data_IF_629025654050
#
_entry.id   IF_629025654050
#
_cell.length_a   1.000
_cell.length_b   1.000
_cell.length_c   1.000
_cell.angle_alpha   90.00
_cell.angle_beta   90.00
_cell.angle_gamma   90.00
#
_symmetry.space_group_name_H-M   'P 1'
#
loop_
_entity.id
_entity.type
_entity.pdbx_description
1 polymer ?
#
# COMPACT_ATOMS: atom_id res chain seq x y z
N UNK A 1 -14.87 -6.95 -3.77
CA UNK A 1 -13.79 -6.73 -2.47
C UNK A 1 -12.67 -7.49 -3.07
N UNK A 2 -11.92 -7.02 -3.77
CA UNK A 2 -10.66 -7.68 -4.03
C UNK A 2 -9.24 -7.84 -3.47
N UNK A 3 -8.57 -8.82 -3.14
CA UNK A 3 -7.30 -8.97 -2.42
C UNK A 3 -7.37 -10.22 -1.60
N UNK A 4 -6.52 -11.02 -2.35
CA UNK A 4 -6.02 -12.44 -1.54
C UNK A 4 -5.08 -12.57 -0.21
N UNK A 5 -5.23 -11.13 0.28
CA UNK A 5 -5.59 -10.66 1.72
C UNK A 5 -7.10 -10.65 2.61
N UNK A 6 -7.06 -11.65 2.36
CA UNK A 6 -8.03 -12.62 3.53
C UNK A 6 -8.27 -11.22 4.83
N UNK A 7 -8.79 -10.58 4.73
CA UNK A 7 -9.09 -9.29 5.57
C UNK A 7 -9.70 -9.75 7.06
N UNK A 8 -10.32 -11.21 6.89
CA UNK A 8 -10.65 -12.16 8.05
C UNK A 8 -9.58 -12.26 8.47
N UNK A 9 -7.55 -12.03 8.32
CA UNK A 9 -6.92 -13.08 9.01
C UNK A 9 -5.67 -11.76 9.44
N UNK A 10 -6.55 -10.11 9.69
CA UNK A 10 -5.89 -9.92 10.34
C UNK A 10 -5.97 -9.09 11.41
N UNK A 11 -5.05 -8.88 12.46
CA UNK A 11 -5.76 -8.58 14.05
C UNK A 11 -6.54 -7.32 14.13
N UNK A 12 -7.53 -7.72 15.09
CA UNK A 12 -8.46 -6.60 15.15
C UNK A 12 -8.39 -5.05 15.54
N UNK A 13 -7.17 -4.91 15.93
CA UNK A 13 -6.22 -4.04 15.92
C UNK A 13 -6.00 -2.88 14.38
N UNK A 14 -5.22 -4.24 13.47
CA UNK A 14 -5.03 -4.05 12.24
C UNK A 14 -6.44 -3.50 11.43
N UNK A 15 -7.39 -4.16 11.74
CA UNK A 15 -8.69 -4.17 11.29
C UNK A 15 -9.58 -2.20 11.81
N UNK A 16 -9.72 -2.21 12.85
CA UNK A 16 -9.56 -1.18 13.46
C UNK A 16 -9.02 0.40 12.86
N UNK A 17 -7.86 -0.01 12.78
CA UNK A 17 -6.43 0.86 11.50
C UNK A 17 -7.17 1.11 10.56
N UNK A 18 -7.38 0.05 9.45
CA UNK A 18 -8.20 0.57 8.25
C UNK A 18 -9.32 1.05 8.36
N UNK A 19 -10.71 0.91 9.06
CA UNK A 19 -11.30 1.97 8.87
C UNK A 19 -11.23 3.34 9.21
N UNK A 20 -10.51 3.39 10.13
CA UNK A 20 -10.02 4.60 10.59
C UNK A 20 -9.45 5.42 9.53
N UNK A 21 -8.60 4.79 8.89
CA UNK A 21 -7.76 5.34 7.91
C UNK A 21 -8.56 5.40 6.41
N UNK A 22 -9.60 4.48 6.07
CA UNK A 22 -10.56 5.24 5.46
C UNK A 22 -11.59 6.36 5.74
N UNK A 23 -11.76 6.47 6.71
CA UNK A 23 -12.68 7.48 7.46
C UNK A 23 -11.74 9.00 7.71
N UNK A 24 -10.60 8.53 7.62
CA UNK A 24 -9.79 9.95 7.31
C UNK A 24 -9.56 9.85 6.08
N UNK A 25 -9.39 9.39 4.78
CA UNK A 25 -9.43 9.82 3.62
C UNK A 25 -10.23 10.34 3.22
N UNK A 26 -11.49 9.47 3.19
CA UNK A 26 -13.24 9.72 3.02
C UNK A 26 -13.82 11.51 3.82
N UNK A 27 -12.71 12.23 3.24
CA UNK A 27 -13.04 13.45 3.75
C UNK A 27 -12.78 14.21 4.68
N UNK A 28 -11.86 13.58 6.09
CA UNK A 28 -11.62 14.22 7.05
C UNK A 28 -10.14 14.56 6.68
N UNK A 29 -9.49 14.19 6.10
CA UNK A 29 -8.07 14.62 5.43
C UNK A 29 -8.37 16.12 4.51
N UNK A 30 -7.92 17.29 5.36
CA UNK A 30 -7.81 18.41 4.15
C UNK A 30 -6.72 18.67 3.22
N UNK A 31 -5.17 17.87 3.01
CA UNK A 31 -4.10 17.72 2.17
C UNK A 31 -3.69 16.71 2.59
N UNK A 32 -3.26 15.78 1.55
CA UNK A 32 -2.53 14.48 1.77
C UNK A 32 -1.75 14.53 1.53
N UNK A 33 -1.14 15.74 1.16
CA UNK A 33 0.48 16.07 0.74
C UNK A 33 0.95 16.70 2.27
N UNK A 34 0.49 17.35 2.51
CA UNK A 34 0.75 17.82 3.88
C UNK A 34 0.53 17.38 5.06
N UNK A 35 -0.53 16.19 5.14
CA UNK A 35 -0.51 15.68 5.69
C UNK A 35 1.11 14.43 5.95
N UNK A 36 1.22 14.17 4.41
CA UNK A 36 1.82 13.01 4.55
C UNK A 36 3.43 13.65 4.71
N UNK A 37 3.66 14.87 4.32
CA UNK A 37 5.16 15.48 5.19
C UNK A 37 4.83 15.44 6.76
N UNK A 38 3.95 16.06 7.07
CA UNK A 38 3.92 15.99 8.62
C UNK A 38 3.96 14.66 9.64
N UNK A 39 3.96 13.34 8.60
CA UNK A 39 4.35 12.12 9.37
C UNK A 39 5.47 12.27 9.36
N UNK A 40 6.63 12.94 8.68
CA UNK A 40 7.41 13.33 9.16
C UNK A 40 8.71 13.50 10.46
N UNK A 41 7.51 14.37 10.71
CA UNK A 41 7.96 14.39 12.33
C UNK A 41 7.56 13.50 13.37
N UNK A 42 6.74 12.72 13.30
CA UNK A 42 6.97 11.44 13.89
C UNK A 42 7.97 10.74 14.89
N UNK A 43 8.16 10.30 15.75
CA UNK A 43 9.46 9.55 16.36
C UNK A 43 10.05 8.57 15.74
N UNK A 44 11.02 9.04 15.24
CA UNK A 44 12.00 7.82 13.84
C UNK A 44 11.84 6.19 14.16
N UNK A 45 11.63 5.86 15.75
CA UNK A 45 11.26 4.25 15.61
C UNK A 45 10.16 3.96 14.85
N UNK A 46 8.72 5.08 15.06
CA UNK A 46 7.36 4.65 14.46
C UNK A 46 6.98 5.44 13.30
N UNK A 47 7.73 6.00 12.39
CA UNK A 47 8.30 6.04 10.90
C UNK A 47 8.70 5.10 10.37
N UNK A 48 9.76 4.41 10.95
CA UNK A 48 9.91 2.78 10.29
C UNK A 48 8.93 1.91 10.52
N UNK A 49 7.64 2.01 11.09
CA UNK A 49 6.64 1.04 11.40
C UNK A 49 5.18 1.76 10.50
N UNK A 50 5.31 2.63 10.41
CA UNK A 50 4.57 3.59 9.66
C UNK A 50 4.34 3.30 8.01
N UNK A 51 6.12 3.71 7.78
CA UNK A 51 6.79 3.32 6.72
C UNK A 51 6.64 1.94 6.15
N UNK A 52 6.71 0.56 6.73
CA UNK A 52 6.45 -0.59 6.57
C UNK A 52 4.80 -0.96 6.11
N UNK A 53 3.98 -0.52 7.11
CA UNK A 53 2.08 -0.21 6.60
C UNK A 53 1.78 0.26 5.05
N UNK A 54 2.25 1.56 5.12
CA UNK A 54 3.15 1.88 3.80
C UNK A 54 3.67 1.33 2.44
N UNK A 55 4.63 0.18 2.67
CA UNK A 55 5.17 -0.62 1.81
C UNK A 55 3.93 -1.57 1.60
N UNK A 56 3.72 -2.41 2.66
CA UNK A 56 2.57 -3.60 2.46
C UNK A 56 1.33 -3.00 1.87
N UNK A 57 0.60 -1.63 1.74
CA UNK A 57 -0.24 -1.08 0.93
C UNK A 57 -0.02 -0.93 -0.45
N UNK A 58 1.33 -0.11 -0.79
CA UNK A 58 1.89 -0.13 -2.22
C UNK A 58 2.17 -1.88 -2.94
N UNK A 59 2.50 -2.54 -1.68
CA UNK A 59 2.55 -4.25 -2.51
C UNK A 59 1.61 -4.46 -2.94
N UNK A 60 0.38 -4.23 -2.16
CA UNK A 60 -1.08 -4.49 -2.19
C UNK A 60 -1.45 -4.39 -3.49
N UNK A 61 -1.08 -3.12 -3.72
CA UNK A 61 -1.69 -2.49 -5.28
C UNK A 61 -0.99 -2.91 -6.27
N UNK A 62 0.36 -3.01 -6.25
CA UNK A 62 1.51 -3.48 -7.20
C UNK A 62 0.98 -4.76 -7.83
N UNK A 63 0.60 -6.23 -7.21
CA UNK A 63 0.39 -7.47 -7.06
C UNK A 63 -1.63 -7.42 -7.84
N UNK A 64 -2.54 -6.54 -7.61
CA UNK A 64 -3.58 -6.24 -7.81
C UNK A 64 -3.22 -5.29 -9.70
N UNK A 65 -2.02 -4.61 -9.72
CA UNK A 65 -2.33 -4.24 -10.57
C UNK A 65 -2.15 -5.10 -11.46
N UNK A 66 -1.01 -6.01 -11.53
CA UNK A 66 -0.65 -7.17 -12.16
C UNK A 66 -1.38 -8.66 -12.54
N UNK A 67 -2.58 -8.39 -11.34
CA UNK A 67 -3.49 -9.49 -11.85
C UNK A 67 -4.63 -9.14 -12.38
N UNK A 68 -4.14 -7.88 -12.88
CA UNK A 68 -6.08 -7.29 -13.60
C UNK A 68 -7.12 -6.71 -12.07
N UNK A 69 -6.60 -6.48 -11.36
CA UNK A 69 -7.73 -6.61 -9.75
C UNK A 69 -7.98 -4.79 -9.76
N UNK A 70 -8.41 -4.37 -10.66
CA UNK A 70 -8.04 -2.55 -10.51
C UNK A 70 -9.81 -2.10 -10.96
N UNK A 71 -9.94 -0.65 -10.77
CA UNK A 71 -11.01 -0.83 -11.74
C UNK A 71 -10.61 1.37 -11.98
N UNK A 72 -11.65 2.10 -12.75
CA UNK A 72 -10.83 3.19 -12.93
C UNK A 72 -10.73 4.46 -12.05
N UNK A 73 -11.34 3.71 -10.95
CA UNK A 73 -11.30 4.79 -9.31
C UNK A 73 -9.70 5.02 -8.99
N UNK A 74 -9.44 3.36 -8.59
CA UNK A 74 -8.41 2.94 -8.32
C UNK A 74 -6.66 2.62 -8.63
N UNK A 75 -7.36 2.84 -10.84
CA UNK A 75 -5.84 2.26 -11.44
C UNK A 75 -5.18 3.48 -11.23
N UNK A 76 -4.95 4.44 -10.95
CA UNK A 76 -3.60 5.28 -10.91
C UNK A 76 -2.69 5.09 -10.18
N UNK A 77 -3.39 5.06 -8.61
CA UNK A 77 -3.02 4.08 -8.08
C UNK A 77 -2.09 2.72 -7.96
N UNK A 78 -2.87 1.64 -8.76
CA UNK A 78 -2.47 0.86 -8.55
C UNK A 78 -1.07 0.80 -9.37
N UNK A 79 -1.04 1.30 -10.75
CA UNK A 79 -0.07 1.34 -11.88
C UNK A 79 0.84 2.07 -11.20
N UNK A 80 0.81 2.77 -10.40
CA UNK A 80 2.20 4.15 -10.18
C UNK A 80 2.89 3.24 -8.94
N UNK A 81 2.27 2.10 -7.92
CA UNK A 81 2.26 1.35 -6.96
C UNK A 81 3.48 0.03 -7.55
N UNK A 82 2.92 -0.02 -8.43
CA UNK A 82 3.46 -1.30 -9.80
C UNK A 82 5.05 -1.05 -10.36
N UNK A 83 4.64 -0.11 -10.41
CA UNK A 83 6.21 1.15 -11.20
C UNK A 83 7.10 0.86 -10.19
N UNK A 84 6.76 1.57 -9.11
CA UNK A 84 7.60 1.83 -7.68
C UNK A 84 8.07 0.78 -7.08
N UNK A 85 7.13 -0.47 -6.93
CA UNK A 85 7.09 -1.24 -6.25
C UNK A 85 8.03 -2.40 -7.27
N UNK A 86 7.88 -2.30 -8.83
CA UNK A 86 8.88 -3.11 -9.02
C UNK A 86 10.17 -2.43 -9.25
N UNK A 87 9.91 -1.48 -9.17
CA UNK A 87 11.60 -0.82 -9.66
C UNK A 87 12.41 -1.34 -8.21
N UNK A 88 11.90 -1.39 -7.05
CA UNK A 88 12.69 -1.61 -5.64
C UNK A 88 13.16 -3.70 -5.70
N UNK A 89 11.98 -4.27 -6.45
CA UNK A 89 12.14 -5.40 -6.39
C UNK A 89 13.04 -5.87 -7.41
N UNK A 90 13.24 -5.23 -8.54
CA UNK A 90 14.30 -5.08 -9.73
C UNK A 90 15.73 -4.28 -9.11
N UNK A 91 15.53 -3.80 -8.28
CA UNK A 91 17.47 -3.35 -7.77
C UNK A 91 17.24 -3.82 -6.48
N UNK A 92 16.88 -5.54 -5.91
CA UNK A 92 17.06 -6.29 -5.14
C UNK A 92 17.00 -5.67 -3.59
N UNK A 93 16.14 -4.54 -3.37
CA UNK A 93 15.93 -3.69 -2.37
C UNK A 93 14.50 -5.06 -1.95
N UNK A 94 14.19 -5.10 -2.03
CA UNK A 94 13.08 -6.12 -1.97
C UNK A 94 12.93 -7.27 -2.13
N UNK A 95 12.60 -8.91 -1.92
CA UNK A 95 12.60 -9.87 -2.18
C UNK A 95 10.99 -10.18 -2.39
N UNK A 96 10.56 -10.83 -3.82
CA UNK A 96 8.78 -11.02 -3.59
C UNK A 96 9.05 -12.06 -4.77
N UNK A 97 9.12 -13.00 -4.93
CA UNK A 97 8.96 -13.89 -6.05
C UNK A 97 7.71 -14.17 -7.04
N UNK A 98 7.26 -14.01 -6.07
CA UNK A 98 5.39 -13.93 -6.75
C UNK A 98 4.86 -12.81 -7.43
N UNK A 99 5.44 -11.38 -6.90
CA UNK A 99 5.23 -10.64 -7.93
C UNK A 99 6.44 -10.76 -8.69
N UNK A 100 7.33 -11.38 -9.19
CA UNK A 100 8.19 -11.37 -9.96
C UNK A 100 7.73 -12.25 -11.05
N UNK A 101 7.34 -13.21 -10.69
CA UNK A 101 6.63 -14.29 -11.59
C UNK A 101 5.18 -13.29 -12.09
N UNK A 102 4.06 -12.96 -11.68
CA UNK A 102 3.34 -12.03 -11.94
C UNK A 102 3.78 -10.39 -12.84
N UNK A 103 4.94 -9.96 -13.17
CA UNK A 103 5.30 -9.32 -13.83
C UNK A 103 6.09 -9.54 -14.86
N UNK A 104 6.10 -11.22 -15.14
CA UNK A 104 7.21 -11.49 -16.03
C UNK A 104 6.32 -12.60 -16.95
N UNK A 105 4.76 -12.91 -16.18
CA UNK A 105 4.01 -13.96 -17.15
C UNK A 105 2.82 -12.69 -17.90
#
# INVERSE_FOLDING_TARGET
>A
MNTDIDFMNIAEGDKAFVTEFENFVNGRVSSTEKTGMAMTAMHRYLQQQAFKVMLGYMKALAHNYRKGRYDERNEWASRIADEAYGHLVNCDLIYDADYTELKNG
#
